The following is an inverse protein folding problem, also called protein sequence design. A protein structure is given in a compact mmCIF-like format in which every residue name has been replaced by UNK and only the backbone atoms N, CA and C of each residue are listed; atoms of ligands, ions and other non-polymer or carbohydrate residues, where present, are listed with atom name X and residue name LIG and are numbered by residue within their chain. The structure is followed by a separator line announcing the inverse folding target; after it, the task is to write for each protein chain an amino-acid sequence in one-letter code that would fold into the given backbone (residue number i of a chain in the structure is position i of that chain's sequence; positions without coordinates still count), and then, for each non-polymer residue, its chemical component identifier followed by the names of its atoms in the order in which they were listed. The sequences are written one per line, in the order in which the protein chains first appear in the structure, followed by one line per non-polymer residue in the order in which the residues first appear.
data_IF_702614477848
#
_entry.id   IF_702614477848
#
_cell.length_a   1.000
_cell.length_b   1.000
_cell.length_c   1.000
_cell.angle_alpha   90.00
_cell.angle_beta   90.00
_cell.angle_gamma   90.00
#
_symmetry.space_group_name_H-M   'P 1'
#
loop_
_entity.id
_entity.type
_entity.pdbx_description
1 polymer ?
#
# COMPACT_ATOMS: atom_id res chain seq x y z
N UNK A 1 16.18 -14.74 22.84
CA UNK A 1 15.53 -15.54 21.99
C UNK A 1 14.65 -14.64 21.35
N UNK A 2 14.00 -15.13 20.16
CA UNK A 2 13.12 -14.60 19.68
C UNK A 2 11.52 -15.43 19.55
N UNK A 3 10.25 -14.56 19.89
CA UNK A 3 9.26 -14.99 20.16
C UNK A 3 8.67 -16.02 18.99
N UNK A 4 8.98 -16.08 18.13
CA UNK A 4 9.33 -17.32 16.66
C UNK A 4 9.55 -18.72 16.96
N UNK A 5 10.56 -18.45 17.87
CA UNK A 5 12.00 -19.55 17.87
C UNK A 5 10.54 -20.18 19.08
N UNK A 6 10.38 -19.45 20.22
CA UNK A 6 9.70 -19.99 21.45
C UNK A 6 8.05 -20.61 20.93
N UNK A 7 7.04 -20.10 19.81
CA UNK A 7 6.40 -21.04 19.54
C UNK A 7 6.51 -21.77 18.51
N UNK A 8 7.56 -22.13 18.45
CA UNK A 8 8.11 -23.50 17.38
C UNK A 8 7.64 -22.95 15.87
N UNK A 9 7.14 -21.89 15.66
CA UNK A 9 7.72 -21.61 14.15
C UNK A 9 8.75 -21.88 13.21
N UNK A 10 8.74 -22.15 12.22
CA UNK A 10 9.98 -21.87 11.45
C UNK A 10 9.50 -20.25 11.09
N UNK A 11 10.89 -19.40 10.75
CA UNK A 11 11.12 -18.32 10.05
C UNK A 11 10.24 -18.01 9.00
N UNK A 12 11.09 -18.52 8.03
CA UNK A 12 10.30 -18.50 6.32
C UNK A 12 8.86 -19.07 6.09
N UNK A 13 8.08 -19.87 6.78
CA UNK A 13 7.19 -20.48 7.34
C UNK A 13 6.10 -19.21 7.86
N UNK A 14 6.67 -18.37 8.84
CA UNK A 14 5.84 -17.34 9.62
C UNK A 14 6.22 -15.95 8.41
N UNK A 15 7.28 -15.79 7.88
CA UNK A 15 7.47 -14.89 6.70
C UNK A 15 6.09 -15.37 5.52
N UNK A 16 6.18 -16.54 4.84
CA UNK A 16 5.11 -16.67 3.90
C UNK A 16 3.43 -16.87 4.00
N UNK A 17 3.38 -17.00 5.59
CA UNK A 17 2.56 -16.84 6.29
C UNK A 17 1.68 -15.25 6.31
N UNK A 18 2.64 -14.61 7.25
CA UNK A 18 2.22 -12.82 6.71
C UNK A 18 2.34 -12.42 5.72
N UNK A 19 2.57 -12.89 4.42
CA UNK A 19 2.72 -12.34 3.27
C UNK A 19 1.38 -12.39 2.45
N UNK A 20 0.58 -13.69 2.88
CA UNK A 20 -0.45 -13.96 2.87
C UNK A 20 -1.79 -13.01 3.34
N UNK A 21 -1.33 -12.48 4.07
CA UNK A 21 -2.23 -11.39 5.11
C UNK A 21 -1.96 -10.12 5.62
N UNK A 22 -0.75 -9.38 4.91
CA UNK A 22 -0.32 -8.33 5.12
C UNK A 22 -0.31 -7.90 3.79
N UNK A 23 -0.58 -6.95 3.24
CA UNK A 23 -1.52 -6.07 1.96
C UNK A 23 0.32 -5.28 1.87
N UNK A 24 0.86 -5.75 0.79
CA UNK A 24 1.98 -4.62 0.34
C UNK A 24 1.17 -3.67 -0.56
N UNK A 25 0.20 -3.20 -1.17
CA UNK A 25 -0.34 -2.69 -1.85
C UNK A 25 -1.53 -1.84 -0.78
N UNK A 26 -1.71 -0.50 -0.91
CA UNK A 26 -2.57 -0.14 0.09
C UNK A 26 -3.10 1.55 -0.72
N UNK A 27 -4.49 1.64 -0.61
CA UNK A 27 -4.53 3.05 -0.99
C UNK A 27 -4.02 4.47 -0.18
N UNK A 28 -2.77 4.06 -0.19
CA UNK A 28 -2.34 5.61 0.40
C UNK A 28 -2.84 6.88 -0.08
N UNK A 29 -3.18 7.88 0.92
CA UNK A 29 -4.25 9.01 0.52
C UNK A 29 -3.55 9.88 -0.26
N UNK A 30 -1.58 9.61 -0.50
CA UNK A 30 -1.16 10.88 -1.57
C UNK A 30 -1.22 10.31 -2.98
N UNK A 31 -1.49 8.80 -2.96
CA UNK A 31 -1.75 8.19 -4.26
C UNK A 31 -3.20 8.33 -4.67
N UNK A 32 -4.09 8.52 -3.75
CA UNK A 32 -5.29 8.88 -4.15
C UNK A 32 -5.95 10.05 -4.33
N UNK A 33 -5.22 11.41 -3.36
CA UNK A 33 -5.08 12.43 -4.16
C UNK A 33 -4.46 12.56 -5.01
N UNK A 34 -3.44 12.31 -5.69
CA UNK A 34 -2.80 12.61 -7.19
C UNK A 34 -3.67 12.04 -8.37
N UNK A 35 -4.30 10.79 -7.89
CA UNK A 35 -5.56 10.15 -9.29
C UNK A 35 -6.49 10.90 -9.20
N UNK A 36 -6.87 11.41 -7.91
CA UNK A 36 -8.35 11.89 -7.72
C UNK A 36 -8.19 13.31 -8.42
N UNK A 37 -7.16 14.43 -8.24
CA UNK A 37 -6.55 15.36 -9.13
C UNK A 37 -6.40 15.17 -10.60
N UNK A 38 -5.65 14.09 -11.24
CA UNK A 38 -5.66 13.99 -12.32
C UNK A 38 -7.16 13.65 -13.13
N UNK A 39 -7.75 13.02 -12.45
CA UNK A 39 -9.31 12.94 -13.03
C UNK A 39 -10.14 13.33 -12.68
N UNK A 40 -10.08 14.99 -12.13
CA UNK A 40 -10.54 16.23 -12.02
C UNK A 40 -10.14 17.12 -13.42
N UNK A 41 -8.92 16.62 -13.73
CA UNK A 41 -8.66 17.65 -15.18
C UNK A 41 -9.05 16.42 -16.37
N UNK A 42 -9.94 15.43 -16.18
CA UNK A 42 -10.40 14.47 -16.82
C UNK A 42 -9.59 13.29 -17.42
N UNK A 43 -8.04 13.00 -16.67
CA UNK A 43 -7.36 11.92 -16.90
C UNK A 43 -7.75 10.98 -15.61
N UNK A 44 -8.18 9.59 -16.14
CA UNK A 44 -8.81 8.97 -15.55
C UNK A 44 -7.51 7.73 -15.12
N UNK A 45 -6.73 7.41 -16.17
CA UNK A 45 -5.18 6.71 -16.08
C UNK A 45 -4.69 6.40 -14.51
N UNK A 46 -4.29 7.02 -13.75
CA UNK A 46 -3.85 6.80 -12.35
C UNK A 46 -4.69 6.40 -11.30
N UNK A 47 -6.14 7.04 -11.80
CA UNK A 47 -6.85 6.04 -10.72
C UNK A 47 -6.98 4.36 -11.18
N UNK A 48 -7.29 4.12 -12.78
CA UNK A 48 -7.68 2.89 -12.71
C UNK A 48 -5.88 2.18 -12.58
N UNK A 49 -5.20 3.06 -12.48
CA UNK A 49 -3.86 2.27 -12.28
C UNK A 49 -3.49 2.22 -11.06
N UNK A 50 -4.25 2.72 -9.96
CA UNK A 50 -4.26 2.60 -8.36
C UNK A 50 -5.42 1.49 -7.89
N UNK A 51 -6.37 1.50 -8.72
CA UNK A 51 -7.33 0.27 -9.02
C UNK A 51 -6.88 -1.36 -8.84
N UNK A 52 -5.96 -0.86 -9.97
CA UNK A 52 -5.37 -2.52 -10.36
C UNK A 52 -4.24 -3.15 -9.68
N UNK A 53 -3.92 -1.94 -9.01
CA UNK A 53 -2.73 -1.87 -8.14
C UNK A 53 -3.68 -2.60 -6.78
N UNK A 54 -4.59 -1.74 -5.88
CA UNK A 54 -4.86 -2.37 -4.43
C UNK A 54 -5.87 -3.35 -4.17
N UNK A 55 -6.23 -3.73 -6.22
CA UNK A 55 -7.08 -4.86 -6.35
C UNK A 55 -6.42 -6.60 -6.12
N UNK A 56 -5.08 -6.07 -6.54
CA UNK A 56 -3.70 -7.35 -6.08
C UNK A 56 -2.97 -7.26 -5.25
N UNK A 57 -3.16 -7.14 -4.08
CA UNK A 57 -2.40 -5.89 -2.84
C UNK A 57 -1.34 -7.24 -2.12
N UNK A 58 -1.60 -8.62 -2.60
CA UNK A 58 -0.47 -9.40 -1.61
C UNK A 58 0.85 -9.83 -2.83
N UNK A 59 0.68 -9.77 -4.04
CA UNK A 59 1.56 -10.32 -4.70
C UNK A 59 2.67 -8.80 -5.17
N UNK A 60 4.31 -9.60 -4.75
CA UNK A 60 4.75 -8.20 -5.53
C UNK A 60 5.01 -8.55 -7.00
N UNK A 61 5.25 -7.04 -7.37
CA UNK A 61 5.41 -7.06 -8.60
C UNK A 61 6.16 -5.66 -8.94
N UNK A 62 7.56 -6.12 -9.71
CA UNK A 62 8.58 -4.92 -9.95
C UNK A 62 7.76 -3.62 -10.80
N UNK A 63 6.52 -3.67 -11.90
CA UNK A 63 6.51 -2.60 -12.36
C UNK A 63 5.27 -1.76 -11.27
N UNK A 64 4.80 -1.88 -10.43
CA UNK A 64 4.22 -1.43 -8.65
C UNK A 64 5.28 -1.43 -7.72
N UNK A 65 6.66 -1.20 -7.90
CA UNK A 65 7.32 -1.07 -6.73
C UNK A 65 7.43 0.40 -5.86
N UNK A 66 6.99 1.10 -6.86
CA UNK A 66 6.65 2.94 -6.49
C UNK A 66 5.45 2.98 -5.67
N UNK A 67 4.14 1.88 -5.32
CA UNK A 67 3.13 2.08 -5.00
C UNK A 67 3.57 1.20 -4.06
N UNK A 68 4.49 0.65 -3.33
CA UNK A 68 5.24 0.24 -1.92
C UNK A 68 5.49 1.41 -0.88
N UNK A 69 6.14 2.71 -1.28
CA UNK A 69 6.59 3.89 -1.00
C UNK A 69 5.88 4.47 -0.12
N UNK A 70 6.13 4.77 0.85
CA UNK A 70 5.87 5.63 1.57
C UNK A 70 5.14 7.20 0.91
N UNK A 71 4.44 7.99 2.15
CA UNK A 71 4.13 9.06 1.33
C UNK A 71 5.44 10.25 1.47
N UNK A 72 5.49 11.23 0.80
CA UNK A 72 6.25 11.78 1.27
C UNK A 72 6.19 13.04 2.14
N UNK A 73 7.60 12.97 3.06
CA UNK A 73 7.16 14.01 4.46
C UNK A 73 6.29 15.30 3.90
N UNK A 74 6.63 16.04 3.07
CA UNK A 74 5.66 17.33 2.51
C UNK A 74 4.27 17.06 2.66
N UNK A 75 3.81 15.84 1.82
CA UNK A 75 2.66 15.56 1.87
C UNK A 75 1.99 15.33 3.45
N UNK A 76 2.49 14.62 4.43
CA UNK A 76 1.76 14.07 5.55
C UNK A 76 2.08 15.73 6.44
N UNK A 77 2.57 16.86 6.39
CA UNK A 77 2.71 18.05 6.83
C UNK A 77 1.01 18.62 6.25
N UNK A 78 0.25 18.03 5.49
CA UNK A 78 -0.19 19.10 4.42
C UNK A 78 -1.91 18.63 5.12
N UNK A 79 -1.38 17.18 4.72
CA UNK A 79 -2.41 16.38 4.15
C UNK A 79 -3.32 16.03 5.95
N UNK A 80 -4.91 16.85 5.38
CA UNK A 80 -5.75 16.78 7.03
C UNK A 80 -6.71 15.36 6.38
N UNK A 81 -7.13 14.25 7.50
CA UNK A 81 -7.84 13.45 7.42
C UNK A 81 -9.06 13.90 8.15
N UNK A 82 -10.01 13.41 7.23
CA UNK A 82 -11.46 13.96 7.74
C UNK A 82 -11.88 12.25 7.88
N UNK A 83 -11.23 11.04 8.57
CA UNK A 83 -11.13 10.20 9.09
C UNK A 83 -11.64 10.16 10.17
N UNK A 84 -13.16 10.51 10.39
CA UNK A 84 -14.07 10.74 11.48
C UNK A 84 -15.22 10.59 11.48
N UNK A 85 -15.71 9.22 11.09
CA UNK A 85 -17.62 8.75 10.99
C UNK A 85 -17.08 7.36 11.99
#
# INVERSE_FOLDING_TARGET
QGALTENGHGAAETASAMDRVNPLYIPRNHRLDAALRAATDGDLAPFEKLLEVVTHPFGRRDEWADYTEAAPQSFSETFQTFCGT
#
